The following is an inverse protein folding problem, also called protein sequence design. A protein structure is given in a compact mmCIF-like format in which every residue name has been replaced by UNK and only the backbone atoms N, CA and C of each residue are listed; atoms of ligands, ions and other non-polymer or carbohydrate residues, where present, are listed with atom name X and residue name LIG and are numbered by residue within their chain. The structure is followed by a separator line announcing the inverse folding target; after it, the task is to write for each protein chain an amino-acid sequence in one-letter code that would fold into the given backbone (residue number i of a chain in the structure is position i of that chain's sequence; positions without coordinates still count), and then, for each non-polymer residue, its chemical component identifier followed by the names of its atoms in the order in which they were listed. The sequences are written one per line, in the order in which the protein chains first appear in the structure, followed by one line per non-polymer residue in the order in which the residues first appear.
data_IF_835768985532
#
_entry.id   IF_835768985532
#
_cell.length_a   1.000
_cell.length_b   1.000
_cell.length_c   1.000
_cell.angle_alpha   90.00
_cell.angle_beta   90.00
_cell.angle_gamma   90.00
#
_symmetry.space_group_name_H-M   'P 1'
#
loop_
_entity.id
_entity.type
_entity.pdbx_description
1 polymer ?
#
# COMPACT_ATOMS: atom_id res chain seq x y z
N UNK A 1 -2.11 -6.85 -25.65
CA UNK A 1 -2.27 -7.33 -24.39
C UNK A 1 -0.67 -6.99 -23.90
N UNK A 2 0.15 -7.31 -24.30
CA UNK A 2 1.29 -7.18 -23.78
C UNK A 2 1.72 -5.60 -23.65
N UNK A 3 1.24 -4.66 -24.33
CA UNK A 3 1.42 -2.81 -24.43
C UNK A 3 1.00 -2.42 -23.33
N UNK A 4 -0.25 -2.80 -22.69
CA UNK A 4 -0.83 -2.31 -21.70
C UNK A 4 -0.18 -3.11 -19.73
N UNK A 5 0.36 -4.10 -20.17
CA UNK A 5 1.42 -4.54 -19.03
C UNK A 5 2.46 -3.53 -18.79
N UNK A 6 3.04 -3.45 -19.86
CA UNK A 6 4.59 -2.24 -20.05
C UNK A 6 3.68 -1.33 -19.37
N UNK A 7 2.80 -0.93 -19.66
CA UNK A 7 2.44 0.58 -19.74
C UNK A 7 2.42 0.43 -18.00
N UNK A 8 1.59 -0.04 -17.43
CA UNK A 8 1.15 -0.23 -15.97
C UNK A 8 3.02 -0.77 -15.03
N UNK A 9 3.86 -1.21 -15.60
CA UNK A 9 4.69 -1.45 -14.94
C UNK A 9 5.32 -0.19 -14.70
N UNK A 10 5.77 0.75 -16.19
CA UNK A 10 6.26 1.73 -16.66
C UNK A 10 5.93 2.92 -15.17
N UNK A 11 4.08 2.88 -15.16
CA UNK A 11 3.59 4.22 -14.32
C UNK A 11 4.10 3.91 -12.75
N UNK A 12 4.02 1.85 -12.09
CA UNK A 12 4.56 2.04 -11.14
C UNK A 12 6.12 2.64 -10.65
N UNK A 13 6.62 1.83 -11.42
CA UNK A 13 8.18 2.40 -11.48
C UNK A 13 8.49 4.35 -11.70
N UNK A 14 7.60 5.19 -12.18
CA UNK A 14 7.33 6.77 -12.00
C UNK A 14 7.01 6.89 -10.62
N UNK A 15 5.75 6.42 -10.51
CA UNK A 15 4.91 6.77 -9.21
C UNK A 15 5.97 6.12 -7.86
N UNK A 16 6.62 5.25 -7.85
CA UNK A 16 7.89 5.21 -7.00
C UNK A 16 8.62 6.25 -7.19
N UNK A 17 9.18 6.21 -7.96
CA UNK A 17 10.35 7.29 -8.22
C UNK A 17 10.18 8.48 -7.52
N UNK A 18 8.34 9.33 -8.22
CA UNK A 18 7.81 10.09 -7.60
C UNK A 18 7.75 10.47 -6.54
N UNK A 19 7.66 9.00 -5.56
CA UNK A 19 7.44 8.91 -3.73
C UNK A 19 8.67 8.93 -3.42
N UNK A 20 9.89 8.23 -4.00
CA UNK A 20 11.48 8.84 -3.09
C UNK A 20 11.76 10.23 -3.29
N UNK A 21 11.48 10.81 -4.76
CA UNK A 21 11.90 12.13 -4.82
C UNK A 21 11.24 13.45 -3.84
N UNK A 22 9.96 13.17 -3.36
CA UNK A 22 9.39 13.77 -2.80
C UNK A 22 9.95 13.49 -1.15
N UNK A 23 10.20 12.21 -1.10
CA UNK A 23 10.62 12.17 0.27
C UNK A 23 12.40 12.47 1.16
N UNK A 24 13.04 12.67 -0.49
CA UNK A 24 14.05 13.33 -0.72
C UNK A 24 13.92 14.58 0.20
N UNK A 25 13.33 15.28 -0.77
CA UNK A 25 12.94 17.11 -0.50
C UNK A 25 11.96 17.44 0.83
N UNK A 26 11.91 16.34 1.54
CA UNK A 26 11.08 16.69 2.53
C UNK A 26 9.29 16.94 2.44
N UNK A 27 9.12 16.61 1.04
CA UNK A 27 7.50 15.92 0.48
C UNK A 27 7.07 15.46 1.49
N UNK A 28 6.50 14.85 2.47
CA UNK A 28 6.20 13.60 3.62
C UNK A 28 4.72 13.48 3.08
N UNK A 29 3.74 14.72 2.99
CA UNK A 29 2.38 14.66 2.46
C UNK A 29 2.49 13.82 1.26
N UNK A 30 2.83 14.61 0.23
CA UNK A 30 3.10 13.97 -1.40
C UNK A 30 3.60 12.43 -1.16
N UNK A 31 4.50 12.24 -0.32
CA UNK A 31 4.90 10.71 0.08
C UNK A 31 4.18 10.01 0.27
N UNK A 32 3.31 10.26 1.96
CA UNK A 32 2.33 9.62 1.93
C UNK A 32 1.26 9.04 1.20
N UNK A 33 0.94 10.18 0.61
CA UNK A 33 -0.29 10.48 -0.66
C UNK A 33 0.14 9.38 -1.90
N UNK A 34 1.18 9.55 -2.42
CA UNK A 34 2.05 8.82 -3.67
C UNK A 34 1.80 7.20 -3.28
N UNK A 35 2.42 6.92 -1.81
CA UNK A 35 2.16 5.47 -1.35
C UNK A 35 0.53 4.80 -1.24
N UNK A 36 0.07 5.57 -0.58
CA UNK A 36 -1.36 5.18 -0.38
C UNK A 36 -2.03 4.86 -2.11
N UNK A 37 -1.57 5.33 -2.73
CA UNK A 37 -2.48 5.31 -4.18
C UNK A 37 -1.72 4.06 -5.03
N UNK A 38 -0.59 3.63 -4.70
CA UNK A 38 0.01 2.61 -5.24
C UNK A 38 -0.16 1.25 -4.21
N UNK A 39 -0.47 1.60 -2.77
CA UNK A 39 -0.86 0.37 -2.05
C UNK A 39 -2.12 -0.17 -2.15
N UNK A 40 -2.86 1.20 -2.54
CA UNK A 40 -4.59 0.72 -2.64
C UNK A 40 -4.64 0.19 -4.09
N UNK A 41 -4.23 0.43 -5.32
CA UNK A 41 -4.05 -0.27 -6.14
C UNK A 41 -3.31 -2.04 -6.69
N UNK A 42 -3.27 -2.07 -5.54
CA UNK A 42 -1.98 -3.05 -5.30
C UNK A 42 -2.57 -4.06 -4.60
N UNK A 43 -3.79 -3.63 -3.80
CA UNK A 43 -4.20 -4.73 -2.97
C UNK A 43 -5.44 -4.94 -3.80
N UNK A 44 -6.19 -3.88 -4.69
CA UNK A 44 -7.06 -4.15 -5.38
C UNK A 44 -6.47 -5.30 -6.41
N UNK A 45 -5.65 -5.15 -7.26
CA UNK A 45 -4.81 -6.16 -7.83
C UNK A 45 -5.18 -7.65 -7.25
N UNK A 46 -4.23 -7.73 -6.01
CA UNK A 46 -4.15 -9.10 -5.46
C UNK A 46 -5.92 -9.51 -5.22
N UNK A 47 -6.69 -8.89 -4.79
CA UNK A 47 -8.21 -9.52 -4.81
C UNK A 47 -8.72 -9.90 -6.32
N UNK A 48 -8.24 -9.39 -7.04
CA UNK A 48 -8.60 -9.76 -8.77
C UNK A 48 -8.13 -11.14 -9.38
N UNK A 49 -6.59 -10.90 -8.98
CA UNK A 49 -5.58 -12.60 -9.40
C UNK A 49 -6.38 -13.34 -8.00
N UNK A 50 -6.70 -12.64 -7.02
CA UNK A 50 -7.22 -14.33 -6.07
C UNK A 50 -8.87 -14.71 -5.96
N UNK A 51 -9.58 -13.80 -7.25
CA UNK A 51 -10.63 -14.20 -6.69
C UNK A 51 -11.54 -13.39 -5.86
N UNK A 52 -11.24 -12.71 -5.04
CA UNK A 52 -11.59 -12.42 -3.67
C UNK A 52 -12.47 -11.45 -4.08
N UNK A 53 -14.09 -11.19 -3.27
CA UNK A 53 -14.78 -10.44 -3.84
C UNK A 53 -14.70 -9.40 -2.67
N UNK A 54 -15.01 -8.06 -3.54
CA UNK A 54 -15.06 -6.98 -2.66
C UNK A 54 -16.39 -6.16 -3.14
N UNK A 55 -17.14 -6.02 -2.36
CA UNK A 55 -18.45 -5.32 -2.53
C UNK A 55 -18.41 -4.12 -1.94
N UNK A 56 -19.38 -3.13 -3.08
CA UNK A 56 -19.26 -1.66 -2.67
C UNK A 56 -18.97 -0.89 -4.09
N UNK A 57 -19.79 0.77 -4.57
CA UNK A 57 -19.05 0.85 -6.07
C UNK A 57 -17.41 1.43 -5.35
N UNK A 58 -16.71 1.92 -4.41
CA UNK A 58 -15.21 2.20 -4.54
C UNK A 58 -14.91 1.98 -3.08
N UNK A 59 -14.66 0.87 -2.68
CA UNK A 59 -14.15 0.45 -1.16
C UNK A 59 -13.01 1.28 -0.98
N UNK A 60 -12.68 1.92 -0.06
CA UNK A 60 -11.19 2.05 0.34
C UNK A 60 -10.49 1.12 0.61
N UNK A 61 -8.89 1.67 0.88
CA UNK A 61 -7.77 0.60 1.15
C UNK A 61 -8.03 -0.13 2.14
N UNK A 62 -8.67 -0.37 3.99
CA UNK A 62 -8.80 -0.87 4.54
C UNK A 62 -10.07 -1.83 4.43
N UNK A 63 -10.93 -1.59 3.19
CA UNK A 63 -11.90 -2.70 2.62
C UNK A 63 -10.97 -3.73 1.91
N UNK A 64 -10.07 -3.39 1.06
CA UNK A 64 -9.40 -4.36 0.11
C UNK A 64 -7.96 -4.96 1.32
N UNK A 65 -7.60 -4.19 2.44
CA UNK A 65 -6.96 -5.05 3.47
C UNK A 65 -7.06 -6.18 3.70
N UNK A 66 -8.17 -5.74 4.86
CA UNK A 66 -8.93 -6.70 5.72
C UNK A 66 -9.47 -8.20 4.60
N UNK A 67 -10.08 -7.71 3.44
CA UNK A 67 -10.22 -8.99 2.53
C UNK A 67 -9.01 -9.85 1.93
N UNK A 68 -7.89 -9.01 2.17
CA UNK A 68 -6.44 -9.91 1.63
C UNK A 68 -6.05 -10.56 3.08
N UNK A 69 -6.66 -9.98 3.94
CA UNK A 69 -6.22 -10.83 5.39
C UNK A 69 -6.85 -11.83 5.53
N UNK A 70 -8.55 -11.70 5.57
CA UNK A 70 -9.56 -13.22 5.79
C UNK A 70 -9.10 -14.08 4.85
N UNK A 71 -8.69 -13.57 3.59
CA UNK A 71 -8.10 -14.86 2.33
C UNK A 71 -6.73 -15.27 2.80
N UNK A 72 -6.16 -14.86 3.59
CA UNK A 72 -4.74 -15.17 3.95
C UNK A 72 -4.63 -16.20 5.01
N UNK A 73 -5.90 -15.64 6.69
CA UNK A 73 -6.38 -16.47 7.26
C UNK A 73 -7.18 -17.93 6.98
N UNK A 74 -7.83 -17.83 5.70
CA UNK A 74 -8.18 -18.96 4.84
C UNK A 74 -7.36 -19.59 4.14
N UNK A 75 -6.28 -19.48 3.80
CA UNK A 75 -4.82 -19.88 2.92
C UNK A 75 -3.64 -19.48 3.51
N UNK A 76 -3.16 -20.10 4.41
CA UNK A 76 -2.01 -19.69 4.95
C UNK A 76 -0.77 -20.51 4.46
N UNK A 77 -1.08 -21.42 3.96
CA UNK A 77 0.00 -21.77 2.65
C UNK A 77 -0.38 -21.47 1.17
N UNK A 78 -1.00 -20.75 1.22
CA UNK A 78 -1.35 -20.74 -0.21
C UNK A 78 -0.37 -20.05 -1.61
N UNK A 79 -0.57 -19.73 -2.28
CA UNK A 79 0.52 -18.93 -3.52
C UNK A 79 0.76 -17.26 -3.18
N UNK A 80 -0.98 -16.89 -2.64
CA UNK A 80 -0.40 -15.15 -2.13
C UNK A 80 0.34 -15.47 -0.88
N UNK A 81 0.07 -16.21 0.13
CA UNK A 81 1.26 -16.27 1.40
C UNK A 81 2.76 -16.65 0.65
N UNK A 82 2.99 -17.15 0.18
CA UNK A 82 4.09 -17.13 0.02
C UNK A 82 4.71 -16.30 -1.38
N UNK A 83 3.88 -15.76 -2.28
CA UNK A 83 3.95 -14.34 -2.73
C UNK A 83 3.97 -13.20 -1.62
N UNK A 84 3.72 -12.81 -0.41
CA UNK A 84 3.63 -12.02 0.54
C UNK A 84 4.95 -12.03 0.91
N UNK A 85 5.78 -13.58 1.46
CA UNK A 85 6.20 -13.90 1.72
C UNK A 85 7.44 -13.15 2.83
N UNK A 86 6.41 -12.31 3.85
CA UNK A 86 6.77 -11.28 4.80
C UNK A 86 5.74 -11.51 5.87
N UNK A 87 5.70 -12.43 7.34
CA UNK A 87 4.83 -12.67 8.26
C UNK A 87 4.25 -11.66 8.67
N UNK A 88 5.01 -10.19 8.58
CA UNK A 88 4.25 -8.53 8.90
C UNK A 88 3.38 -8.03 7.85
N UNK A 89 3.92 -8.22 7.24
CA UNK A 89 3.70 -7.25 5.34
C UNK A 89 1.94 -6.65 5.99
N UNK A 90 0.99 -7.77 6.34
CA UNK A 90 -0.42 -7.03 6.18
C UNK A 90 -0.59 -6.45 7.52
N UNK A 91 0.09 -6.83 8.72
CA UNK A 91 0.04 -6.12 10.35
C UNK A 91 0.81 -5.03 10.31
N UNK A 92 1.66 -4.34 9.60
CA UNK A 92 2.70 -3.26 8.98
C UNK A 92 1.52 -2.77 7.88
N UNK A 93 0.92 -2.88 6.87
CA UNK A 93 -0.08 -2.28 5.97
C UNK A 93 -1.13 -1.63 6.96
N UNK A 94 -1.61 -2.65 8.13
CA UNK A 94 -2.87 -2.01 9.10
C UNK A 94 -2.30 -1.38 10.22
N UNK A 95 -0.91 -1.28 10.53
CA UNK A 95 -0.75 -0.24 11.57
C UNK A 95 -0.38 0.98 10.64
N UNK A 96 0.27 1.13 9.54
CA UNK A 96 0.61 1.99 8.63
C UNK A 96 -0.84 2.68 8.34
N UNK A 97 -2.14 2.12 8.08
CA UNK A 97 -3.45 2.29 7.33
C UNK A 97 -3.68 3.30 8.70
N UNK A 98 -3.81 2.47 10.04
CA UNK A 98 -4.23 3.52 11.07
C UNK A 98 -3.44 4.56 11.62
N UNK A 99 -2.25 4.59 11.36
CA UNK A 99 -1.26 5.73 11.38
C UNK A 99 -2.07 6.79 10.79
N UNK A 100 -2.50 6.78 9.51
CA UNK A 100 -2.47 7.55 8.39
C UNK A 100 -3.94 8.19 8.30
N UNK A 101 -4.87 7.33 8.90
CA UNK A 101 -6.17 7.88 9.16
C UNK A 101 -6.22 8.54 10.48
N UNK A 102 -5.53 8.48 11.62
CA UNK A 102 -5.39 9.16 12.78
C UNK A 102 -4.69 10.96 12.29
N UNK A 103 -3.88 10.90 11.56
CA UNK A 103 -3.12 11.66 10.56
C UNK A 103 -3.96 12.20 9.90
N UNK A 104 -4.77 12.10 9.23
CA UNK A 104 -5.80 12.30 8.40
C UNK A 104 -6.85 13.08 8.90
N UNK A 105 -7.07 12.83 10.38
CA UNK A 105 -8.37 13.36 10.66
C UNK A 105 -8.16 14.53 12.10
N UNK A 106 -6.91 14.11 12.71
CA UNK A 106 -6.33 14.90 13.63
C UNK A 106 -5.46 15.77 13.04
N UNK A 107 -4.25 15.79 12.08
CA UNK A 107 -4.22 17.08 11.75
C UNK A 107 -4.81 18.14 10.99
N UNK A 108 -6.18 18.02 11.08
CA UNK A 108 -6.99 18.64 10.67
C UNK A 108 -7.84 18.91 12.02
N UNK A 109 -7.73 19.31 13.34
CA UNK A 109 -7.92 18.91 14.50
C UNK A 109 -7.02 19.91 15.39
N UNK A 110 -5.94 20.43 14.70
CA UNK A 110 -4.75 21.20 15.67
C UNK A 110 -4.15 20.53 16.77
N UNK A 111 -4.28 19.17 17.13
CA UNK A 111 -3.95 18.08 18.24
C UNK A 111 -2.31 17.61 18.18
N UNK A 112 -1.73 18.15 17.08
CA UNK A 112 -0.27 18.17 16.78
C UNK A 112 0.63 19.61 17.03
N UNK A 113 1.58 19.59 17.61
CA UNK A 113 2.79 20.68 17.45
C UNK A 113 3.00 20.40 16.23
N UNK A 114 3.53 21.91 15.66
CA UNK A 114 4.39 21.26 14.20
C UNK A 114 5.59 20.37 14.38
N UNK A 115 6.21 20.49 15.28
CA UNK A 115 7.46 19.30 15.04
C UNK A 115 6.57 17.90 15.66
N UNK A 116 5.93 17.93 16.38
CA UNK A 116 5.59 16.44 16.34
C UNK A 116 4.53 16.18 15.15
N UNK A 117 4.25 16.85 13.99
CA UNK A 117 3.83 16.94 12.73
C UNK A 117 4.62 16.43 11.81
N UNK A 118 5.66 17.50 11.56
CA UNK A 118 6.93 17.06 10.81
C UNK A 118 7.44 15.67 11.61
N UNK A 119 7.53 15.36 12.61
CA UNK A 119 8.74 14.35 12.73
C UNK A 119 8.09 13.06 12.35
N UNK A 120 6.45 12.85 13.28
CA UNK A 120 5.33 11.83 12.69
C UNK A 120 4.69 11.63 11.32
N UNK A 121 4.82 12.86 10.16
CA UNK A 121 4.38 12.69 8.82
C UNK A 121 5.35 12.46 8.46
N UNK A 122 7.00 12.11 8.48
CA UNK A 122 8.14 11.82 8.06
C UNK A 122 8.14 10.34 8.04
N UNK A 123 7.76 10.12 9.45
CA UNK A 123 8.23 8.29 10.12
C UNK A 123 7.18 7.74 8.68
N UNK A 124 5.87 8.24 8.61
CA UNK A 124 4.62 7.71 8.13
C UNK A 124 4.98 7.29 6.76
N UNK A 125 6.20 8.78 6.14
CA UNK A 125 6.18 8.64 4.86
C UNK A 125 7.53 7.76 4.09
N UNK A 126 8.48 7.36 4.58
CA UNK A 126 9.24 6.49 5.11
C UNK A 126 8.78 5.25 5.33
N UNK A 127 7.95 4.40 6.18
CA UNK A 127 7.04 3.76 6.33
C UNK A 127 6.18 3.74 5.32
N UNK A 128 5.60 4.12 4.48
CA UNK A 128 4.81 4.03 3.52
C UNK A 128 5.49 3.57 2.35
N UNK A 129 6.48 4.36 1.94
CA UNK A 129 8.00 4.05 0.95
C UNK A 129 8.42 2.18 1.03
N UNK A 130 8.35 2.04 2.72
CA UNK A 130 8.91 0.77 2.29
C UNK A 130 8.07 -0.41 2.23
N UNK A 131 6.45 -0.03 2.74
CA UNK A 131 5.38 -0.98 2.17
C UNK A 131 4.80 -1.06 1.06
N UNK A 132 5.07 0.25 0.70
CA UNK A 132 4.29 0.23 -0.87
C UNK A 132 5.45 -0.93 -1.66
N UNK A 133 6.95 -0.58 -1.59
CA UNK A 133 7.79 -1.87 -2.21
C UNK A 133 7.81 -3.14 -2.26
N UNK A 134 7.70 -3.63 -0.69
CA UNK A 134 7.30 -5.08 -0.62
C UNK A 134 6.11 -5.35 -0.86
N UNK A 135 4.93 -4.08 -0.93
CA UNK A 135 3.92 -4.99 -1.44
C UNK A 135 3.65 -5.27 -3.33
N UNK A 136 4.53 -4.08 -3.39
CA UNK A 136 4.70 -4.16 -5.05
C UNK A 136 5.10 -5.46 -5.51
N UNK A 137 6.45 -5.89 -5.00
CA UNK A 137 6.97 -6.91 -5.08
C UNK A 137 6.37 -8.04 -5.22
N UNK A 138 5.67 -7.96 -3.94
CA UNK A 138 4.49 -9.53 -3.68
C UNK A 138 3.77 -9.77 -4.70
N UNK A 139 3.33 -8.74 -5.24
CA UNK A 139 2.08 -8.84 -6.03
C UNK A 139 3.25 -9.28 -7.52
N UNK A 140 3.92 -8.54 -8.00
CA UNK A 140 4.83 -9.24 -9.51
C UNK A 140 5.33 -10.31 -9.39
N UNK A 141 5.38 -11.15 -7.87
CA UNK A 141 5.40 -12.31 -7.60
C UNK A 141 4.28 -13.33 -8.19
N UNK A 142 3.50 -12.97 -7.57
CA UNK A 142 1.66 -13.45 -7.62
C UNK A 142 1.39 -13.46 -9.15
N UNK A 143 1.95 -12.23 -9.43
CA UNK A 143 1.53 -12.49 -11.61
C UNK A 143 2.56 -12.98 -12.16
N UNK A 144 3.48 -13.17 -11.74
CA UNK A 144 4.46 -14.90 -12.52
C UNK A 144 3.75 -15.92 -12.38
N UNK A 145 3.29 -16.16 -10.95
CA UNK A 145 2.72 -17.72 -10.55
C UNK A 145 1.06 -18.10 -10.67
N UNK A 146 0.79 -16.74 -11.70
CA UNK A 146 -0.65 -16.75 -12.02
C UNK A 146 -0.94 -16.34 -13.25
N UNK A 147 0.05 -16.02 -14.18
CA UNK A 147 -0.20 -15.65 -15.85
C UNK A 147 1.04 -15.18 -16.76
#
# INVERSE_FOLDING_TARGET
MKTAKVRKRKWYQFLMKKADEALKRGFYLETVFDAYIVIDDRLKAICRLEGIPVKGKRPMLGVHLKKVEEYLGQHPKGVLAGCLNDSNLVKDLWSWTGKRNIWMHDGGNQRMTPEQYNTEVKELAEEGCQLMRRLCNGVMRLHKQKG
#
